data_IF_344820256049
#
_entry.id   IF_344820256049
#
_cell.length_a   1.000
_cell.length_b   1.000
_cell.length_c   1.000
_cell.angle_alpha   90.00
_cell.angle_beta   90.00
_cell.angle_gamma   90.00
#
_symmetry.space_group_name_H-M   'P 1'
#
loop_
_entity.id
_entity.type
_entity.pdbx_description
1 polymer ?
#
# COMPACT_ATOMS: atom_id res chain seq x y z
N UNK A 1 -5.53 -31.94 24.60
CA UNK A 1 -4.53 -32.12 25.49
C UNK A 1 -4.06 -33.94 25.63
N UNK A 2 -4.50 -34.77 26.18
CA UNK A 2 -4.49 -35.98 26.41
C UNK A 2 -4.78 -36.88 25.37
N UNK A 3 -5.30 -36.95 24.63
CA UNK A 3 -5.40 -37.72 23.52
C UNK A 3 -4.32 -37.27 22.60
N UNK A 4 -4.11 -36.33 22.62
CA UNK A 4 -2.60 -36.09 21.62
C UNK A 4 -1.28 -36.60 22.07
N UNK A 5 -1.61 -36.55 23.36
CA UNK A 5 -0.55 -37.26 24.60
C UNK A 5 -0.54 -38.50 24.31
N UNK A 6 -1.15 -39.38 24.37
CA UNK A 6 -1.59 -41.09 23.67
C UNK A 6 -1.60 -40.78 22.63
N UNK A 7 -1.38 -40.22 21.51
CA UNK A 7 -1.16 -40.43 20.45
C UNK A 7 0.50 -40.60 19.80
N UNK A 8 0.73 -39.26 20.50
CA UNK A 8 2.09 -39.42 20.95
C UNK A 8 3.41 -40.50 21.02
N UNK A 9 2.75 -41.00 22.43
CA UNK A 9 3.05 -41.91 23.68
C UNK A 9 3.23 -43.26 22.30
N UNK A 10 2.27 -43.40 21.62
CA UNK A 10 1.86 -44.19 20.61
C UNK A 10 3.13 -44.21 19.65
N UNK A 11 3.08 -43.21 19.52
CA UNK A 11 4.15 -43.29 18.06
C UNK A 11 5.47 -43.41 18.28
N UNK A 12 5.77 -42.56 19.79
CA UNK A 12 6.94 -43.39 20.19
C UNK A 12 7.54 -44.31 20.77
N UNK A 13 6.26 -45.28 20.83
CA UNK A 13 7.03 -46.52 21.29
C UNK A 13 7.11 -47.89 20.20
N UNK A 14 7.02 -47.18 18.86
CA UNK A 14 7.22 -48.22 17.58
C UNK A 14 9.15 -48.33 17.87
N UNK A 15 9.26 -48.74 18.16
CA UNK A 15 11.14 -49.48 18.06
C UNK A 15 11.92 -49.42 16.95
N UNK A 16 10.85 -49.40 15.46
CA UNK A 16 11.61 -49.18 14.47
C UNK A 16 11.48 -47.64 13.28
N UNK A 17 11.15 -46.31 14.18
CA UNK A 17 10.74 -45.44 13.57
C UNK A 17 11.87 -44.20 13.31
N UNK A 18 12.43 -44.59 14.04
CA UNK A 18 14.26 -43.52 14.48
C UNK A 18 15.12 -44.13 13.80
N UNK A 19 15.21 -45.41 12.97
CA UNK A 19 16.59 -46.00 12.07
C UNK A 19 16.44 -45.53 11.11
N UNK A 20 17.77 -45.46 10.99
CA UNK A 20 18.24 -45.29 9.39
C UNK A 20 17.42 -46.73 7.83
N UNK A 21 16.88 -45.86 7.09
CA UNK A 21 16.44 -46.49 6.23
C UNK A 21 17.84 -47.34 5.45
N UNK A 22 18.71 -46.90 5.44
CA UNK A 22 20.18 -47.60 4.49
C UNK A 22 20.92 -47.88 5.65
N UNK A 23 21.13 -47.79 6.97
CA UNK A 23 22.04 -48.23 7.73
C UNK A 23 20.86 -48.72 9.22
N UNK A 24 19.63 -49.91 9.33
CA UNK A 24 19.18 -50.56 9.92
C UNK A 24 19.50 -50.85 11.44
N UNK A 25 20.82 -50.73 11.65
CA UNK A 25 21.50 -50.79 12.89
C UNK A 25 21.53 -49.45 13.47
N UNK A 26 21.76 -48.39 13.01
CA UNK A 26 22.02 -47.08 13.63
C UNK A 26 20.52 -45.91 13.66
N UNK A 27 20.56 -45.41 14.40
CA UNK A 27 19.26 -44.53 15.25
C UNK A 27 19.78 -43.29 14.36
N UNK A 28 18.57 -42.38 13.84
CA UNK A 28 18.96 -40.94 13.20
C UNK A 28 19.16 -40.04 14.38
N UNK A 29 20.35 -39.25 14.38
CA UNK A 29 20.74 -38.89 15.76
C UNK A 29 20.75 -37.25 15.26
N UNK A 30 20.88 -36.53 14.06
CA UNK A 30 21.58 -35.96 13.43
C UNK A 30 20.21 -35.20 12.54
N UNK A 31 20.22 -34.20 12.03
CA UNK A 31 19.22 -33.56 10.59
C UNK A 31 20.27 -32.70 10.26
N UNK A 32 19.99 -32.75 8.95
CA UNK A 32 21.39 -32.32 7.83
C UNK A 32 20.18 -30.92 7.43
N UNK A 33 20.43 -29.71 7.66
CA UNK A 33 20.17 -28.38 7.65
C UNK A 33 19.47 -28.27 5.66
N UNK A 34 20.06 -28.68 4.89
CA UNK A 34 21.09 -28.30 3.56
C UNK A 34 20.01 -29.21 2.68
N UNK A 35 20.10 -30.63 3.35
CA UNK A 35 19.27 -31.74 2.96
C UNK A 35 18.02 -31.89 3.74
N UNK A 36 17.16 -31.06 4.42
CA UNK A 36 15.84 -31.29 5.27
C UNK A 36 15.64 -32.39 5.78
N UNK A 37 16.81 -33.36 5.98
CA UNK A 37 16.29 -34.76 6.26
C UNK A 37 17.18 -35.18 7.31
N UNK A 38 16.51 -36.14 8.53
CA UNK A 38 17.42 -36.57 9.29
C UNK A 38 18.35 -37.81 9.07
N UNK A 39 19.74 -37.62 9.92
CA UNK A 39 20.41 -38.63 9.14
C UNK A 39 20.93 -39.13 10.22
N UNK A 40 21.77 -40.80 10.30
CA UNK A 40 22.30 -41.60 11.19
C UNK A 40 24.02 -41.20 11.36
N UNK A 41 24.82 -41.27 12.07
CA UNK A 41 25.85 -40.51 12.07
C UNK A 41 26.91 -41.64 10.87
N UNK A 42 26.29 -42.53 10.50
CA UNK A 42 26.90 -43.13 8.92
C UNK A 42 26.89 -42.48 7.74
N UNK A 43 25.33 -42.34 7.64
CA UNK A 43 24.94 -41.21 6.36
C UNK A 43 25.85 -39.78 6.66
N UNK A 44 26.07 -39.20 7.97
CA UNK A 44 26.85 -38.15 7.73
C UNK A 44 28.10 -37.58 7.44
N UNK A 45 28.77 -38.85 7.13
CA UNK A 45 30.46 -38.97 7.18
C UNK A 45 30.33 -39.71 5.60
N UNK A 46 29.29 -40.00 4.88
CA UNK A 46 28.99 -40.24 3.64
C UNK A 46 29.15 -39.57 2.85
N UNK A 47 29.82 -40.05 1.26
CA UNK A 47 29.74 -38.84 0.42
C UNK A 47 28.68 -37.94 -0.04
N UNK A 48 27.53 -38.62 0.32
CA UNK A 48 25.94 -38.06 0.14
C UNK A 48 25.89 -36.64 0.98
N UNK A 49 26.37 -36.79 2.32
CA UNK A 49 26.40 -35.66 3.19
C UNK A 49 27.40 -35.14 3.81
N UNK A 50 29.05 -35.48 3.34
CA UNK A 50 29.90 -35.26 3.66
C UNK A 50 30.38 -33.15 3.37
N UNK A 51 29.80 -33.10 2.47
CA UNK A 51 29.94 -32.04 2.34
C UNK A 51 28.70 -30.65 3.08
N UNK A 52 28.01 -31.49 3.57
CA UNK A 52 27.06 -30.59 4.32
C UNK A 52 26.93 -30.46 6.18
N UNK A 53 28.53 -31.82 6.31
CA UNK A 53 28.74 -31.92 7.87
C UNK A 53 28.79 -31.23 9.10
N UNK A 54 29.15 -29.86 8.46
CA UNK A 54 29.59 -28.28 9.41
C UNK A 54 28.16 -28.28 9.35
N UNK A 55 27.14 -28.34 9.25
CA UNK A 55 25.40 -27.50 9.02
C UNK A 55 24.36 -28.60 9.61
N UNK A 56 24.86 -30.00 9.73
CA UNK A 56 24.15 -30.94 10.45
C UNK A 56 24.26 -30.48 12.10
N UNK A 57 23.36 -30.79 12.92
CA UNK A 57 23.07 -30.81 14.04
C UNK A 57 22.61 -31.87 14.86
N UNK A 58 22.40 -32.10 16.19
CA UNK A 58 21.77 -33.02 16.87
C UNK A 58 20.37 -32.66 16.59
N UNK A 59 19.44 -33.90 16.58
CA UNK A 59 18.06 -33.50 15.89
C UNK A 59 17.41 -33.47 17.34
N UNK A 60 17.64 -33.05 18.30
CA UNK A 60 16.85 -32.44 19.16
C UNK A 60 17.09 -30.78 19.29
N UNK A 61 18.14 -30.41 18.85
CA UNK A 61 18.63 -29.24 18.82
C UNK A 61 17.93 -28.20 17.31
N UNK A 62 17.88 -29.28 16.07
CA UNK A 62 17.04 -29.34 15.30
C UNK A 62 15.58 -28.89 15.35
N UNK A 63 15.42 -30.04 16.41
CA UNK A 63 13.73 -30.33 17.10
C UNK A 63 13.20 -28.71 17.88
N UNK A 64 13.95 -28.61 18.88
CA UNK A 64 14.02 -27.00 19.25
C UNK A 64 13.43 -25.77 18.41
N UNK A 65 14.66 -25.85 17.53
CA UNK A 65 14.54 -24.34 16.78
C UNK A 65 13.14 -24.70 15.92
N UNK A 66 13.12 -26.01 15.10
CA UNK A 66 11.39 -26.21 14.39
C UNK A 66 10.31 -25.76 15.27
N UNK A 67 10.05 -26.13 16.77
CA UNK A 67 9.04 -25.65 17.55
C UNK A 67 8.92 -24.57 18.03
N UNK A 68 10.19 -23.80 18.20
CA UNK A 68 9.94 -22.11 18.53
C UNK A 68 10.08 -21.03 16.67
N UNK A 69 10.42 -21.98 16.06
CA UNK A 69 9.96 -21.44 14.29
C UNK A 69 8.15 -21.29 14.35
N UNK A 70 8.02 -22.73 14.65
CA UNK A 70 6.35 -23.25 14.42
C UNK A 70 5.38 -22.25 15.48
N UNK A 71 5.63 -22.40 17.05
CA UNK A 71 5.06 -21.34 17.64
C UNK A 71 5.29 -19.91 17.46
N UNK A 72 6.19 -19.23 17.02
CA UNK A 72 6.60 -18.00 16.41
C UNK A 72 5.45 -17.63 15.49
N UNK A 73 5.44 -18.55 14.16
CA UNK A 73 4.32 -18.87 13.69
C UNK A 73 2.69 -18.48 13.60
N UNK A 74 2.47 -19.28 14.07
CA UNK A 74 1.28 -19.81 15.48
C UNK A 74 1.06 -18.24 15.82
N UNK A 75 2.01 -17.71 16.81
CA UNK A 75 1.44 -16.51 17.39
C UNK A 75 1.39 -15.28 16.31
N UNK A 76 1.85 -15.39 15.09
CA UNK A 76 1.90 -14.36 14.60
C UNK A 76 0.92 -14.66 13.69
N UNK A 77 0.12 -15.78 13.28
CA UNK A 77 -1.27 -16.14 12.60
C UNK A 77 -2.45 -15.50 13.65
N UNK A 78 -1.98 -15.79 14.99
CA UNK A 78 -3.28 -15.63 16.02
C UNK A 78 -3.18 -13.88 16.11
N UNK A 79 -2.06 -13.49 16.35
CA UNK A 79 -2.31 -12.00 16.04
C UNK A 79 -2.81 -11.33 14.54
N UNK A 80 -2.97 -11.99 13.63
CA UNK A 80 -2.89 -11.62 12.29
C UNK A 80 -4.95 -11.88 12.51
N UNK A 81 -5.07 -12.89 12.87
CA UNK A 81 -6.73 -13.64 13.01
C UNK A 81 -7.41 -12.28 13.98
N UNK A 82 -6.82 -11.96 15.11
CA UNK A 82 -7.14 -11.34 16.33
C UNK A 82 -7.58 -9.44 15.11
N UNK A 83 -6.21 -9.34 14.69
CA UNK A 83 -6.36 -8.25 13.79
C UNK A 83 -7.50 -8.13 12.88
N UNK A 84 -7.52 -9.06 12.28
CA UNK A 84 -8.92 -9.30 11.47
C UNK A 84 -10.38 -9.50 11.67
N UNK A 85 -10.67 -10.04 13.04
CA UNK A 85 -11.47 -9.88 13.79
C UNK A 85 -12.20 -8.57 13.88
N UNK A 86 -10.94 -7.83 14.40
CA UNK A 86 -11.69 -5.83 15.07
C UNK A 86 -11.74 -5.25 13.82
N UNK A 87 -11.15 -5.74 12.53
CA UNK A 87 -11.45 -5.13 11.06
C UNK A 87 -12.30 -5.25 10.90
N UNK A 88 -13.32 -7.00 10.85
CA UNK A 88 -14.79 -6.95 10.42
C UNK A 88 -15.58 -6.07 11.85
N UNK A 89 -15.45 -6.19 12.89
CA UNK A 89 -16.59 -5.24 13.70
C UNK A 89 -16.44 -3.87 13.24
N UNK A 90 -15.45 -3.38 13.15
CA UNK A 90 -15.67 -1.97 13.00
C UNK A 90 -16.08 -1.75 11.33
N UNK A 91 -16.08 -3.10 10.49
CA UNK A 91 -16.91 -2.47 9.39
C UNK A 91 -18.14 -2.88 9.32
N UNK A 92 -18.59 -4.29 10.24
CA UNK A 92 -20.25 -4.10 10.64
C UNK A 92 -20.38 -2.33 11.41
N UNK A 93 -20.35 -2.41 12.61
CA UNK A 93 -20.55 -0.82 13.11
C UNK A 93 -20.45 0.68 11.56
N UNK A 94 -19.64 0.45 11.32
CA UNK A 94 -19.62 1.03 10.04
C UNK A 94 -20.56 1.04 8.90
N UNK A 95 -21.13 -0.32 8.28
CA UNK A 95 -22.12 -0.40 8.00
C UNK A 95 -24.29 -0.20 8.74
N UNK A 96 -23.49 -0.51 9.82
CA UNK A 96 -24.76 -0.30 10.76
C UNK A 96 -25.49 1.75 10.81
N UNK A 97 -24.04 2.26 11.00
CA UNK A 97 -23.96 3.59 10.69
C UNK A 97 -24.51 4.58 9.38
N UNK A 98 -23.25 3.69 8.51
CA UNK A 98 -24.43 3.76 7.28
C UNK A 98 -25.88 3.70 6.75
N UNK A 99 -26.39 3.04 7.57
CA UNK A 99 -27.39 2.45 7.36
C UNK A 99 -28.89 3.34 7.81
N UNK A 100 -28.23 3.95 9.46
CA UNK A 100 -28.69 4.83 10.48
C UNK A 100 -28.97 6.21 9.20
N UNK A 101 -27.98 6.38 9.02
CA UNK A 101 -27.43 8.25 8.02
C UNK A 101 -28.85 7.68 6.59
N UNK A 102 -28.84 6.81 6.24
CA UNK A 102 -29.26 6.76 4.86
C UNK A 102 -30.77 6.17 5.06
N UNK A 103 -31.31 5.95 6.40
CA UNK A 103 -32.51 6.34 7.06
C UNK A 103 -33.09 7.85 7.19
N UNK A 104 -32.34 8.30 8.09
CA UNK A 104 -32.16 9.66 8.28
C UNK A 104 -32.50 10.82 6.91
N UNK A 105 -31.62 10.62 5.79
CA UNK A 105 -31.79 11.23 4.30
C UNK A 105 -33.13 10.33 4.02
N UNK A 106 -33.92 9.51 3.94
CA UNK A 106 -35.00 8.89 3.27
C UNK A 106 -36.06 9.64 4.19
N UNK A 107 -35.88 9.84 5.47
CA UNK A 107 -36.50 10.71 6.76
C UNK A 107 -37.07 11.91 6.41
N UNK A 108 -35.82 12.50 5.79
CA UNK A 108 -35.66 13.73 5.78
C UNK A 108 -36.24 14.13 3.90
N UNK A 109 -35.99 13.54 3.07
CA UNK A 109 -36.65 13.00 1.80
C UNK A 109 -38.16 13.23 1.60
N UNK A 110 -39.00 12.49 2.49
CA UNK A 110 -40.06 12.18 2.74
C UNK A 110 -40.60 13.50 3.14
N UNK A 111 -40.05 14.13 4.24
CA UNK A 111 -40.46 15.45 4.72
C UNK A 111 -40.29 16.57 3.67
N UNK A 112 -39.49 16.72 3.09
CA UNK A 112 -39.59 17.44 1.74
C UNK A 112 -40.12 16.95 0.37
N UNK A 113 -40.96 16.11 0.27
CA UNK A 113 -42.33 15.00 -0.11
C UNK A 113 -42.98 16.50 -0.14
N UNK A 114 -43.71 16.04 1.23
CA UNK A 114 -44.82 16.31 1.66
C UNK A 114 -44.84 18.16 2.03
N UNK A 115 -43.77 18.76 1.91
CA UNK A 115 -43.51 20.48 2.16
C UNK A 115 -44.00 20.76 0.70
N UNK A 116 -43.26 19.80 -0.10
CA UNK A 116 -43.45 20.60 -1.72
C UNK A 116 -44.97 20.13 -2.38
N UNK A 117 -45.50 19.08 -1.64
CA UNK A 117 -47.24 18.85 -1.97
C UNK A 117 -48.03 19.57 -1.16
N UNK A 118 -47.84 20.34 -0.13
CA UNK A 118 -48.05 21.41 0.59
C UNK A 118 -47.61 22.58 -0.38
N UNK A 119 -47.06 22.82 -0.74
CA UNK A 119 -46.74 24.13 -1.14
C UNK A 119 -47.51 24.07 -2.89
N UNK A 120 -47.46 23.31 -3.77
CA UNK A 120 -48.18 23.20 -5.38
C UNK A 120 -49.87 23.15 -4.86
N UNK A 121 -50.46 22.71 -3.67
CA UNK A 121 -51.81 22.59 -3.34
C UNK A 121 -51.74 24.35 -2.54
N UNK A 122 -51.19 24.93 -1.78
CA UNK A 122 -50.95 26.43 -1.85
C UNK A 122 -50.88 27.08 -3.28
N UNK A 123 -50.38 26.81 -3.96
CA UNK A 123 -49.76 27.68 -5.33
C UNK A 123 -51.28 27.05 -6.47
N UNK A 124 -51.38 25.91 -5.97
CA UNK A 124 -53.37 25.90 -6.82
C UNK A 124 -54.45 26.73 -6.24
N UNK A 125 -53.98 26.79 -4.59
CA UNK A 125 -55.36 28.30 -4.04
C UNK A 125 -55.33 29.29 -4.68
N UNK A 126 -53.68 29.59 -4.51
CA UNK A 126 -53.06 31.23 -4.89
C UNK A 126 -53.59 31.13 -6.33
N UNK A 127 -53.86 30.54 -7.28
CA UNK A 127 -53.93 30.49 -8.70
C UNK A 127 -55.47 31.01 -8.71
N UNK A 128 -56.72 30.08 -8.24
CA UNK A 128 -57.75 30.05 -8.53
C UNK A 128 -58.42 31.58 -7.74
N UNK A 129 -57.74 31.86 -6.95
CA UNK A 129 -58.49 33.20 -5.71
C UNK A 129 -57.71 34.32 -7.19
N UNK A 130 -56.89 34.08 -7.81
CA UNK A 130 -56.80 35.27 -8.76
C UNK A 130 -57.12 35.05 -9.76
N UNK A 131 -57.89 34.12 -10.24
CA UNK A 131 -58.57 33.79 -11.18
C UNK A 131 -60.12 34.17 -11.27
N UNK A 132 -60.96 34.26 -9.80
CA UNK A 132 -62.01 34.57 -9.20
C UNK A 132 -61.94 36.21 -9.11
N UNK A 133 -61.38 37.06 -8.82
CA UNK A 133 -61.34 38.21 -7.62
C UNK A 133 -59.73 39.26 -8.32
N UNK A 134 -60.36 40.28 -8.59
CA UNK A 134 -59.25 41.78 -8.79
C UNK A 134 -60.07 42.51 -8.07
N UNK A 135 -59.70 42.01 -6.64
CA UNK A 135 -60.26 42.38 -5.56
C UNK A 135 -58.69 42.81 -4.38
N UNK A 136 -59.00 44.19 -3.70
CA UNK A 136 -57.87 44.52 -2.83
C UNK A 136 -57.92 43.08 -1.87
N UNK A 137 -58.74 42.69 -1.21
CA UNK A 137 -59.13 41.64 -0.38
C UNK A 137 -58.77 40.67 -0.43
N UNK A 138 -57.60 40.14 -2.11
CA UNK A 138 -57.24 38.48 -1.98
C UNK A 138 -55.90 38.93 -2.37
N UNK A 139 -55.41 40.16 -2.43
CA UNK A 139 -53.70 40.70 -2.33
C UNK A 139 -53.66 40.57 -0.66
N UNK A 140 -54.21 41.07 0.24
CA UNK A 140 -54.13 40.12 1.41
C UNK A 140 -53.70 38.90 1.57
N UNK A 141 -55.12 38.38 1.33
CA UNK A 141 -54.59 36.91 1.87
C UNK A 141 -53.69 36.58 0.99
N UNK A 142 -53.31 36.86 -0.03
CA UNK A 142 -51.76 36.55 -0.78
C UNK A 142 -50.82 36.67 0.12
N UNK A 143 -50.61 37.79 0.37
CA UNK A 143 -49.59 38.38 1.52
C UNK A 143 -49.17 37.68 2.73
N UNK A 144 -50.62 36.89 3.17
CA UNK A 144 -50.32 36.36 4.61
C UNK A 144 -49.82 35.08 3.91
N UNK A 145 -50.73 34.64 3.36
CA UNK A 145 -49.70 32.97 2.42
C UNK A 145 -48.24 33.05 2.10
N UNK A 146 -47.96 33.98 1.38
CA UNK A 146 -46.38 34.12 1.37
C UNK A 146 -45.47 34.89 2.35
N UNK A 147 -45.69 35.24 3.40
CA UNK A 147 -45.44 35.32 5.23
C UNK A 147 -45.27 33.99 6.08
N UNK A 148 -46.36 32.96 5.10
CA UNK A 148 -46.41 32.06 6.20
C UNK A 148 -45.33 30.91 5.29
N UNK A 149 -45.30 31.05 3.89
CA UNK A 149 -44.38 30.20 3.26
C UNK A 149 -42.63 30.77 3.89
N UNK A 150 -42.63 32.09 3.82
CA UNK A 150 -41.21 32.33 4.31
C UNK A 150 -40.70 32.04 5.73
N UNK A 151 -41.36 31.88 6.37
CA UNK A 151 -41.27 31.55 7.98
C UNK A 151 -40.97 30.10 7.95
N UNK A 152 -41.16 29.38 7.12
CA UNK A 152 -40.74 27.87 6.57
C UNK A 152 -39.67 27.54 5.96
N UNK A 153 -39.32 28.75 4.84
CA UNK A 153 -38.10 28.34 4.20
C UNK A 153 -36.53 29.28 4.98
N UNK A 154 -37.01 29.72 6.25
CA UNK A 154 -35.72 30.38 7.33
C UNK A 154 -35.58 29.63 8.42
N UNK A 155 -36.17 28.09 8.41
CA UNK A 155 -35.56 27.51 9.70
C UNK A 155 -34.62 26.34 9.91
N UNK A 156 -35.05 25.87 8.18
CA UNK A 156 -33.59 24.80 7.76
C UNK A 156 -32.44 25.76 7.25
N UNK A 157 -31.57 25.88 7.86
CA UNK A 157 -29.77 26.17 7.61
C UNK A 157 -29.63 24.36 7.22
N UNK A 158 -29.43 24.09 6.33
CA UNK A 158 -28.64 23.03 5.91
C UNK A 158 -27.17 22.90 6.18
N UNK A 159 -26.65 22.82 7.55
CA UNK A 159 -25.28 22.49 8.25
C UNK A 159 -24.98 21.16 6.88
N UNK A 160 -24.67 21.79 5.94
CA UNK A 160 -23.73 20.93 4.92
C UNK A 160 -22.82 20.29 6.02
N UNK A 161 -23.07 18.97 6.89
CA UNK A 161 -21.82 19.01 7.34
C UNK A 161 -21.48 17.94 5.92
N UNK A 162 -20.43 18.78 5.27
CA UNK A 162 -19.45 17.63 4.04
C UNK A 162 -19.34 16.63 4.71
N UNK A 163 -19.73 15.60 3.93
CA UNK A 163 -19.79 14.15 4.24
C UNK A 163 -18.06 13.59 4.66
N UNK A 164 -18.13 13.89 6.18
CA UNK A 164 -17.03 13.63 6.68
C UNK A 164 -16.38 12.81 5.86
N UNK A 165 -15.09 13.16 5.39
CA UNK A 165 -14.29 11.95 3.95
C UNK A 165 -13.33 11.29 5.36
N UNK A 166 -14.19 10.87 6.79
CA UNK A 166 -13.38 10.05 7.50
C UNK A 166 -13.18 8.99 7.28
N UNK A 167 -14.15 7.79 6.37
CA UNK A 167 -13.57 6.31 5.96
C UNK A 167 -12.92 6.53 5.12
N UNK A 168 -12.12 7.17 4.04
CA UNK A 168 -10.91 6.70 3.50
C UNK A 168 -9.79 6.87 4.57
N UNK A 169 -9.76 7.37 5.94
CA UNK A 169 -8.43 7.55 6.26
C UNK A 169 -7.83 5.96 6.63
N UNK A 170 -8.69 5.10 6.78
CA UNK A 170 -7.41 3.52 6.51
C UNK A 170 -7.56 2.45 5.38
N UNK A 171 -8.16 3.14 4.52
CA UNK A 171 -7.62 2.52 3.62
C UNK A 171 -6.53 2.57 2.98
N UNK A 172 -5.19 1.64 2.79
CA UNK A 172 -3.93 1.73 2.33
C UNK A 172 -4.45 1.98 1.11
N UNK A 173 -3.74 3.17 0.13
CA UNK A 173 -3.83 3.62 -1.14
C UNK A 173 -2.87 2.33 -1.80
N UNK A 174 -3.56 2.18 -3.30
CA UNK A 174 -2.54 1.25 -3.96
C UNK A 174 -0.65 1.73 -4.01
N UNK A 175 -0.38 0.88 -4.05
CA UNK A 175 1.58 1.24 -4.61
C UNK A 175 1.55 1.80 -6.03
N UNK A 176 2.30 2.88 -5.98
CA UNK A 176 2.71 3.28 -6.68
C UNK A 176 3.58 2.67 -7.96
N UNK A 177 3.68 2.07 -8.90
CA UNK A 177 4.36 1.42 -9.76
C UNK A 177 4.91 1.78 -10.59
N UNK A 178 6.49 1.81 -10.69
CA UNK A 178 7.79 2.86 -11.08
C UNK A 178 8.29 1.43 -12.39
N UNK A 179 8.56 2.14 -13.43
CA UNK A 179 9.10 1.21 -14.58
C UNK A 179 9.48 2.23 -14.77
N UNK A 180 11.14 1.88 -14.51
CA UNK A 180 12.52 2.15 -15.29
C UNK A 180 12.98 1.26 -16.41
N UNK A 181 13.75 2.12 -17.63
CA UNK A 181 14.08 1.76 -18.79
C UNK A 181 15.18 2.10 -18.37
N UNK A 182 16.15 1.09 -18.41
CA UNK A 182 17.73 1.25 -18.33
C UNK A 182 18.31 1.05 -19.87
N UNK A 183 18.84 2.20 -20.14
CA UNK A 183 19.38 2.48 -21.51
C UNK A 183 20.67 2.27 -21.73
N UNK A 184 21.19 1.43 -22.54
CA UNK A 184 22.85 1.39 -22.78
C UNK A 184 23.76 0.51 -21.07
N UNK A 185 22.50 -0.45 -20.68
CA UNK A 185 22.85 -0.83 -20.04
C UNK A 185 23.79 -1.75 -19.37
N UNK A 186 24.36 -2.61 -20.26
CA UNK A 186 25.27 -3.86 -20.08
C UNK A 186 26.93 -2.93 -20.47
N UNK A 187 26.75 -1.97 -21.24
CA UNK A 187 27.91 -0.83 -21.74
C UNK A 187 28.13 -0.27 -20.93
N UNK A 188 27.44 0.53 -20.03
CA UNK A 188 27.52 1.19 -18.76
C UNK A 188 27.97 0.39 -17.91
N UNK A 189 27.57 -0.56 -17.20
CA UNK A 189 27.89 -1.56 -16.45
C UNK A 189 29.48 -2.52 -16.24
N UNK A 190 29.94 -2.29 -17.63
CA UNK A 190 30.79 -3.22 -17.89
C UNK A 190 32.14 -2.10 -18.03
N UNK A 191 31.82 -0.64 -17.99
CA UNK A 191 32.44 -0.10 -18.34
C UNK A 191 32.97 0.94 -16.55
N UNK A 192 31.59 0.97 -15.95
CA UNK A 192 31.58 2.15 -14.81
C UNK A 192 31.84 0.58 -13.47
N UNK A 193 31.44 -0.54 -13.51
CA UNK A 193 30.90 -1.93 -12.16
C UNK A 193 29.56 -1.93 -12.06
N UNK A 194 28.86 -0.51 -12.12
CA UNK A 194 27.42 0.09 -11.27
C UNK A 194 26.54 0.45 -13.14
N UNK A 195 25.56 0.65 -13.01
CA UNK A 195 24.64 1.55 -13.28
C UNK A 195 23.64 2.01 -12.86
N UNK A 196 23.48 3.59 -13.00
CA UNK A 196 22.73 4.45 -12.23
C UNK A 196 21.35 5.33 -13.37
N UNK A 197 20.30 4.74 -12.96
CA UNK A 197 18.99 5.35 -13.92
C UNK A 197 18.88 6.70 -14.23
N UNK A 198 18.36 7.75 -15.29
CA UNK A 198 18.16 8.79 -15.01
C UNK A 198 16.40 8.65 -13.85
N UNK A 199 16.24 9.79 -13.01
CA UNK A 199 15.42 9.74 -12.18
C UNK A 199 13.85 9.62 -13.43
N UNK A 200 13.49 9.04 -12.07
CA UNK A 200 11.92 9.01 -12.66
C UNK A 200 11.28 9.63 -11.65
N UNK A 201 10.03 10.39 -11.80
CA UNK A 201 9.07 11.10 -11.12
C UNK A 201 7.65 10.72 -11.33
N UNK A 202 7.35 10.73 -9.79
CA UNK A 202 5.75 10.14 -10.28
C UNK A 202 5.02 10.68 -8.71
N UNK A 203 3.97 11.30 -9.08
CA UNK A 203 3.24 11.76 -7.69
C UNK A 203 3.91 12.94 -6.73
N UNK A 204 4.96 13.34 -7.39
CA UNK A 204 5.97 14.26 -6.98
C UNK A 204 7.12 13.70 -6.26
N UNK A 205 7.19 12.22 -6.65
CA UNK A 205 8.34 11.29 -5.78
C UNK A 205 8.90 11.43 -6.86
N UNK A 206 11.10 11.51 -6.67
CA UNK A 206 11.81 10.97 -7.97
C UNK A 206 12.64 10.46 -7.42
N UNK A 207 12.50 9.31 -8.22
CA UNK A 207 13.32 7.78 -7.78
C UNK A 207 14.30 7.91 -8.64
N UNK A 208 15.39 7.00 -8.33
CA UNK A 208 16.38 6.74 -8.91
C UNK A 208 16.55 5.04 -8.69
N UNK A 209 17.09 4.42 -9.34
CA UNK A 209 17.76 3.21 -9.10
C UNK A 209 19.52 3.17 -9.99
N UNK A 210 19.74 2.17 -8.96
CA UNK A 210 21.56 1.86 -9.44
C UNK A 210 21.17 -0.10 -9.09
N UNK A 211 22.01 -0.23 -10.44
CA UNK A 211 22.19 -1.68 -10.91
C UNK A 211 23.94 -1.98 -10.34
N UNK A 212 23.79 -3.14 -9.77
CA UNK A 212 25.71 -3.77 -9.49
C UNK A 212 25.55 -4.95 -9.75
N UNK A 213 26.30 -5.69 -10.66
CA UNK A 213 26.56 -7.27 -10.83
C UNK A 213 26.53 -7.43 -9.57
N UNK A 214 25.54 -8.64 -9.03
CA UNK A 214 26.31 -9.24 -7.75
C UNK A 214 26.59 -10.59 -7.74
N UNK A 215 27.32 -11.13 -8.68
CA UNK A 215 28.46 -12.10 -8.92
C UNK A 215 28.84 -12.62 -10.06
N UNK A 216 29.90 -12.88 -10.70
CA UNK A 216 30.38 -13.21 -11.66
C UNK A 216 29.83 -14.68 -11.99
N UNK A 217 29.20 -15.41 -11.67
CA UNK A 217 29.09 -17.13 -11.89
C UNK A 217 27.32 -16.85 -12.33
N UNK A 218 26.56 -15.81 -11.88
CA UNK A 218 25.41 -15.99 -12.18
C UNK A 218 25.14 -14.49 -13.54
N UNK A 219 25.41 -14.63 -14.11
CA UNK A 219 25.52 -13.26 -15.54
C UNK A 219 24.38 -12.37 -15.36
N UNK A 220 23.24 -12.52 -14.83
CA UNK A 220 21.96 -11.97 -14.96
C UNK A 220 21.39 -11.46 -13.93
N UNK A 221 22.33 -11.93 -12.62
CA UNK A 221 22.10 -11.56 -10.71
C UNK A 221 22.04 -9.81 -10.52
N UNK A 222 22.01 -9.21 -10.30
CA UNK A 222 21.91 -7.49 -10.30
C UNK A 222 21.58 -7.49 -8.80
N UNK A 223 22.75 -6.87 -8.23
CA UNK A 223 22.08 -6.17 -6.49
C UNK A 223 21.44 -4.55 -7.04
N UNK A 224 20.14 -4.36 -6.20
CA UNK A 224 19.52 -3.34 -7.04
C UNK A 224 19.41 -1.98 -5.45
N UNK A 225 19.74 -1.02 -5.70
CA UNK A 225 19.88 -0.20 -4.74
C UNK A 225 18.38 1.73 -5.08
N UNK A 226 17.95 1.55 -4.36
CA UNK A 226 17.25 2.52 -4.46
C UNK A 226 17.38 4.43 -4.17
N UNK A 227 17.09 5.01 -5.37
CA UNK A 227 17.63 6.60 -3.94
C UNK A 227 16.17 7.12 -4.26
N UNK A 228 15.33 7.90 -3.23
CA UNK A 228 14.51 9.66 -3.20
C UNK A 228 15.17 10.59 -3.28
N UNK A 229 15.42 11.27 -4.33
CA UNK A 229 15.88 12.54 -4.71
C UNK A 229 14.57 13.88 -4.54
N UNK A 230 13.86 13.85 -4.50
CA UNK A 230 12.36 14.25 -3.98
C UNK A 230 11.58 13.28 -3.33
N UNK A 231 11.07 13.93 -2.20
CA UNK A 231 9.73 13.03 -1.69
C UNK A 231 9.70 13.56 -0.08
N UNK A 232 8.93 12.45 0.66
CA UNK A 232 8.73 13.00 1.54
C UNK A 232 9.04 12.24 2.78
N UNK A 233 9.59 12.50 4.49
CA UNK A 233 10.04 11.85 5.13
C UNK A 233 9.28 10.65 5.78
N UNK A 234 9.12 9.36 5.58
CA UNK A 234 8.83 8.67 5.95
C UNK A 234 9.55 6.90 5.68
N UNK A 235 8.94 5.94 6.10
CA UNK A 235 8.93 4.59 5.69
C UNK A 235 8.08 4.04 4.35
N UNK A 236 8.67 3.83 3.32
CA UNK A 236 8.29 2.98 1.51
C UNK A 236 8.41 1.36 2.04
N UNK A 237 7.60 0.76 1.77
CA UNK A 237 7.29 -0.55 1.83
C UNK A 237 7.32 -0.83 -0.12
N UNK A 238 8.81 -1.03 -0.25
CA UNK A 238 9.10 -1.46 -1.62
C UNK A 238 9.04 -3.01 -2.33
N UNK A 239 8.62 -3.35 -3.32
CA UNK A 239 8.19 -4.54 -3.89
C UNK A 239 9.03 -4.24 -5.27
N UNK A 240 10.11 -5.17 -5.54
CA UNK A 240 10.70 -5.19 -6.74
C UNK A 240 9.84 -6.93 -7.51
N UNK A 241 9.42 -6.42 -9.03
CA UNK A 241 8.84 -7.13 -9.56
C UNK A 241 9.37 -8.16 -10.68
N UNK A 242 9.46 -9.25 -10.42
CA UNK A 242 10.60 -9.96 -11.60
C UNK A 242 9.57 -10.98 -11.64
N UNK A 243 9.92 -10.86 -12.75
CA UNK A 243 8.82 -12.00 -13.94
C UNK A 243 8.86 -13.34 -13.70
N UNK A 244 9.79 -13.96 -12.92
CA UNK A 244 10.15 -15.54 -12.44
C UNK A 244 9.10 -15.63 -10.53
N UNK A 245 9.73 -14.45 -9.93
CA UNK A 245 9.59 -14.51 -8.41
C UNK A 245 8.83 -12.92 -8.22
N UNK A 246 7.92 -12.81 -7.28
CA UNK A 246 7.59 -11.77 -6.25
C UNK A 246 8.79 -11.70 -5.17
N UNK A 247 9.42 -10.91 -5.35
CA UNK A 247 10.46 -10.51 -4.04
C UNK A 247 9.44 -10.41 -2.81
N UNK A 248 9.86 -10.60 -1.51
CA UNK A 248 9.40 -10.15 -0.35
C UNK A 248 9.31 -8.82 -0.65
N UNK A 249 8.10 -8.31 0.16
CA UNK A 249 8.03 -6.32 0.04
C UNK A 249 8.98 -5.79 1.34
N UNK A 250 9.89 -5.13 1.14
CA UNK A 250 10.56 -4.78 1.91
C UNK A 250 10.06 -3.43 2.19
N UNK A 251 10.40 -3.29 3.44
CA UNK A 251 10.27 -1.76 4.02
C UNK A 251 12.01 -0.94 4.45
N UNK A 252 11.83 0.24 3.68
CA UNK A 252 13.08 1.39 3.52
C UNK A 252 12.78 2.16 4.12
N UNK A 253 13.69 3.08 4.82
CA UNK A 253 13.79 4.32 5.79
C UNK A 253 14.21 5.60 4.80
N UNK A 254 13.32 7.01 5.12
CA UNK A 254 13.60 8.03 4.00
C UNK A 254 15.29 8.23 4.03
N UNK A 255 15.71 8.12 5.27
CA UNK A 255 17.08 8.30 5.81
C UNK A 255 18.01 7.55 4.98
N UNK A 256 18.16 6.56 4.75
CA UNK A 256 18.44 5.14 3.90
C UNK A 256 18.18 5.79 2.34
N UNK A 257 16.97 6.53 1.73
CA UNK A 257 16.90 6.29 0.66
C UNK A 257 17.42 7.77 -0.13
N UNK A 258 17.53 8.71 0.63
CA UNK A 258 18.69 10.05 0.69
C UNK A 258 20.22 9.39 -0.29
N UNK A 259 20.21 8.40 0.06
CA UNK A 259 21.31 8.30 -0.58
C UNK A 259 21.20 6.87 -1.59
N UNK A 260 21.63 5.62 -1.12
CA UNK A 260 21.10 4.55 -1.49
C UNK A 260 20.89 3.02 -0.90
N UNK A 261 19.17 3.20 -0.32
CA UNK A 261 19.35 2.11 0.11
C UNK A 261 19.32 0.44 -0.74
N UNK A 262 20.36 -0.42 -0.44
CA UNK A 262 20.16 -1.75 -0.75
C UNK A 262 18.97 -2.57 -0.90
N UNK A 263 18.37 -3.44 -2.01
CA UNK A 263 17.17 -3.93 -1.47
C UNK A 263 18.32 -5.51 -1.35
N UNK A 264 17.06 -6.02 -0.18
CA UNK A 264 17.86 -6.89 0.15
C UNK A 264 17.72 -7.92 -0.77
N UNK A 265 18.61 -9.28 -1.31
CA UNK A 265 18.98 -9.94 -2.15
C UNK A 265 19.13 -9.79 -3.89
N UNK A 266 19.23 -10.55 -4.86
CA UNK A 266 19.47 -10.37 -5.60
C UNK A 266 18.33 -10.68 -6.95
N UNK A 267 18.01 -9.70 -7.90
CA UNK A 267 17.40 -9.60 -8.61
C UNK A 267 17.65 -10.01 -10.28
N UNK A 268 17.00 -10.79 -10.75
CA UNK A 268 17.46 -10.86 -12.30
C UNK A 268 16.56 -9.80 -13.00
N UNK A 269 17.34 -9.37 -13.96
CA UNK A 269 16.87 -7.97 -14.90
C UNK A 269 17.05 -9.10 -16.61
N UNK A 270 15.49 -8.56 -17.16
CA UNK A 270 16.40 -9.18 -18.64
C UNK A 270 16.29 -8.35 -18.96
N UNK A 271 17.38 -8.31 -20.41
CA UNK A 271 18.43 -7.75 -21.21
C UNK A 271 17.74 -8.13 -22.37
N UNK A 272 17.28 -7.06 -23.29
CA UNK A 272 16.92 -7.16 -24.77
C UNK A 272 18.26 -6.69 -25.40
N UNK A 273 19.21 -7.81 -25.82
CA UNK A 273 20.54 -7.63 -26.00
C UNK A 273 20.81 -7.20 -27.38
N UNK A 274 19.10 -6.94 -28.23
CA UNK A 274 19.67 -6.32 -29.54
C UNK A 274 19.56 -4.21 -29.61
N UNK A 275 18.92 -4.17 -28.25
CA UNK A 275 19.27 -2.78 -28.02
C UNK A 275 19.76 -2.33 -26.97
N UNK A 276 20.70 -2.98 -26.11
CA UNK A 276 20.96 -2.80 -24.67
C UNK A 276 20.30 -2.53 -23.56
N UNK A 277 19.02 -2.37 -23.63
CA UNK A 277 17.89 -1.61 -22.82
C UNK A 277 17.45 -2.99 -21.73
N UNK A 278 17.11 -2.63 -20.73
CA UNK A 278 15.98 -3.64 -19.76
C UNK A 278 14.96 -2.81 -19.20
N UNK A 279 14.20 -3.15 -18.74
CA UNK A 279 13.16 -3.08 -17.80
C UNK A 279 13.10 -3.47 -16.33
N UNK A 280 12.92 -2.40 -15.37
CA UNK A 280 12.76 -3.10 -14.31
C UNK A 280 11.49 -2.39 -13.46
N UNK A 281 10.60 -3.23 -13.54
CA UNK A 281 9.55 -2.40 -12.30
C UNK A 281 9.34 -2.69 -10.68
N UNK A 282 9.15 -1.80 -10.42
CA UNK A 282 9.35 -1.48 -8.38
C UNK A 282 7.83 -1.06 -8.23
N UNK A 283 7.14 -1.55 -7.67
CA UNK A 283 5.90 -1.27 -6.59
C UNK A 283 6.37 -0.63 -5.29
N UNK A 284 5.80 0.44 -5.24
CA UNK A 284 6.31 1.42 -3.64
C UNK A 284 5.02 2.14 -3.18
N UNK A 285 4.85 1.66 -2.19
CA UNK A 285 3.51 1.74 -0.92
C UNK A 285 4.21 3.47 0.14
N UNK A 286 3.84 4.49 -1.01
CA UNK A 286 4.32 5.81 -0.93
C UNK A 286 3.86 6.40 0.62
N UNK A 287 2.52 6.17 0.98
CA UNK A 287 1.79 6.55 1.97
C UNK A 287 0.79 5.04 2.64
N UNK A 288 0.67 5.06 4.06
CA UNK A 288 -0.05 4.31 5.08
C UNK A 288 -1.32 4.31 5.00
N UNK A 289 -1.87 5.41 4.72
CA UNK A 289 -3.12 5.54 4.47
C UNK A 289 -3.25 6.63 3.70
N UNK A 290 -4.77 6.76 3.49
CA UNK A 290 -5.24 7.59 2.08
C UNK A 290 -5.32 9.06 3.02
N UNK A 291 -5.03 9.00 4.17
CA UNK A 291 -4.82 10.20 4.98
C UNK A 291 -3.53 10.68 4.70
N UNK A 292 -2.61 9.85 4.73
CA UNK A 292 -1.08 10.70 4.15
C UNK A 292 -0.35 10.80 3.13
N UNK A 293 -1.65 9.77 2.42
CA UNK A 293 -1.50 10.42 0.79
C UNK A 293 -1.86 11.50 0.01
N UNK A 294 -3.22 12.05 1.27
CA UNK A 294 -3.81 13.71 0.69
C UNK A 294 -2.44 14.73 1.37
N UNK A 295 -2.25 14.49 2.42
CA UNK A 295 -1.15 15.34 3.23
C UNK A 295 0.09 15.40 1.92
N UNK A 296 0.39 14.21 1.61
CA UNK A 296 1.30 14.41 0.87
C UNK A 296 1.38 15.17 -0.64
N UNK A 297 0.02 14.86 -1.07
CA UNK A 297 -0.38 15.49 -2.38
C UNK A 297 -0.56 16.93 -2.32
N UNK A 298 -0.86 17.60 -0.94
CA UNK A 298 -1.58 18.65 -0.79
C UNK A 298 0.23 19.18 -0.34
N UNK A 299 1.41 19.11 0.35
CA UNK A 299 2.52 19.44 0.08
C UNK A 299 2.79 19.20 -0.91
N UNK A 300 2.56 18.74 -1.42
CA UNK A 300 3.46 18.88 -3.31
C UNK A 300 2.63 19.87 -4.12
N UNK A 301 1.77 20.13 -3.92
CA UNK A 301 0.79 20.80 -4.72
C UNK A 301 1.58 22.71 -4.31
N UNK A 302 1.53 22.75 -2.71
CA UNK A 302 2.22 23.56 -2.24
C UNK A 302 3.58 23.84 -2.69
N UNK A 303 4.34 23.05 -2.92
CA UNK A 303 5.79 22.99 -3.45
C UNK A 303 5.59 23.64 -4.83
N UNK A 304 4.82 22.64 -5.42
CA UNK A 304 4.41 23.09 -7.18
C UNK A 304 4.17 24.69 -7.54
N UNK A 305 3.41 25.40 -6.60
CA UNK A 305 2.66 26.88 -6.43
C UNK A 305 3.83 27.35 -6.34
N UNK A 306 5.08 26.74 -5.20
CA UNK A 306 5.94 27.87 -4.71
C UNK A 306 7.10 28.42 -6.04
N UNK A 307 7.23 26.73 -6.27
CA UNK A 307 8.30 27.03 -7.89
C UNK A 307 7.93 27.29 -8.94
N UNK A 308 6.14 27.73 -8.92
CA UNK A 308 6.16 28.23 -10.08
C UNK A 308 5.39 29.70 -9.98
N UNK A 309 5.67 30.01 -8.49
CA UNK A 309 5.91 31.70 -8.47
C UNK A 309 7.43 31.83 -8.28
N UNK A 310 8.22 31.31 -7.94
CA UNK A 310 9.61 31.68 -8.32
C UNK A 310 10.02 32.16 -10.02
N UNK A 311 9.48 31.13 -10.77
CA UNK A 311 9.83 31.19 -12.66
C UNK A 311 8.50 32.16 -13.04
N UNK A 312 7.64 32.74 -12.37
CA UNK A 312 6.84 33.99 -12.99
C UNK A 312 8.09 35.25 -12.30
N UNK A 313 8.27 35.28 -11.24
CA UNK A 313 9.39 36.23 -10.75
C UNK A 313 10.63 36.37 -11.51
N UNK A 314 10.98 35.35 -12.01
CA UNK A 314 12.35 34.80 -12.83
C UNK A 314 11.88 35.47 -14.41
N UNK A 315 10.18 35.40 -14.81
CA UNK A 315 10.07 36.04 -16.26
C UNK A 315 9.36 36.87 -16.18
N UNK A 316 8.89 37.90 -14.93
CA UNK A 316 9.07 38.81 -15.13
C UNK A 316 10.42 39.77 -15.24
N UNK A 317 11.53 38.90 -14.28
CA UNK A 317 12.84 39.69 -14.46
C UNK A 317 13.45 39.62 -15.45
N UNK A 318 13.32 38.59 -16.73
CA UNK A 318 14.01 38.81 -17.70
C UNK A 318 13.18 39.46 -18.51
N UNK A 319 11.58 39.69 -18.39
CA UNK A 319 11.00 40.81 -19.65
C UNK A 319 11.20 42.25 -19.01
N UNK A 320 11.40 43.20 -17.91
CA UNK A 320 11.99 44.15 -17.34
C UNK A 320 14.07 43.85 -18.05
N UNK A 321 14.35 43.16 -17.87
CA UNK A 321 15.79 42.79 -18.09
C UNK A 321 15.80 43.65 -19.77
N UNK A 322 14.93 42.13 -20.78
CA UNK A 322 14.50 42.72 -22.64
C UNK A 322 14.25 43.73 -22.68
N UNK A 323 13.19 44.57 -22.10
CA UNK A 323 12.76 46.32 -22.36
C UNK A 323 13.84 47.19 -21.87
N UNK A 324 15.22 47.13 -21.00
CA UNK A 324 15.93 47.77 -20.69
C UNK A 324 17.18 47.57 -22.30
N UNK A 325 17.26 46.68 -22.21
CA UNK A 325 18.39 46.31 -23.40
C UNK A 325 17.63 46.68 -25.12
N UNK A 326 16.34 46.58 -25.30
CA UNK A 326 15.71 46.99 -26.29
C UNK A 326 15.52 48.89 -26.79
N UNK A 327 15.92 49.02 -25.62
CA UNK A 327 15.94 50.95 -25.45
C UNK A 327 17.51 51.77 -25.88
N UNK A 328 18.02 51.03 -26.22
CA UNK A 328 19.44 51.34 -26.44
C UNK A 328 19.58 51.05 -27.79
#
# INVERSE_FOLDING_TARGET
>A
FDQMQQVVNRLVASEGRNRCSEHRKEQLSFFCFPCEQCVCAVCLFSEQHLEHKDQAVLLEVAYGQYVDKLSAALKSMDKRKENLNNSFEKVEDNQNRLNEKLNEQKDHLERLEKDRARTDELHGQAEKLLADEKDASTLVKMMEMLQTSEKFLSEEKLEVNLIDVIDQTNLVPEPAVLKFRLERFKETLLKHGKYESLPLTKDGFSWKVQCVKADIAWPNRYRISLQLEEGLPGDYVVEILDEFRVNDAVTMHFEELCTYADFPGCVTIDIDSAHDTAELEIRIQQARSHAERCIQLEHYVKRLEAKNSENELFMRYLADYQSKMGSI
#
